data_IF_969923374705
#
_entry.id   IF_969923374705
#
_cell.length_a   1.000
_cell.length_b   1.000
_cell.length_c   1.000
_cell.angle_alpha   90.00
_cell.angle_beta   90.00
_cell.angle_gamma   90.00
#
_symmetry.space_group_name_H-M   'P 1'
#
loop_
_entity.id
_entity.type
_entity.pdbx_description
1 polymer ?
#
# COMPACT_ATOMS: atom_id res chain seq x y z
N UNK A 1 52.25 26.68 -1.36
CA UNK A 1 51.25 25.77 -1.37
C UNK A 1 49.72 26.31 -1.33
N UNK A 2 48.77 26.71 -2.43
CA UNK A 2 47.51 27.04 -1.63
C UNK A 2 46.89 25.80 -2.17
N UNK A 3 46.34 24.94 -1.55
CA UNK A 3 45.43 24.24 -1.56
C UNK A 3 44.02 24.66 -1.72
N UNK A 4 43.45 24.33 -3.27
CA UNK A 4 42.55 24.71 -3.60
C UNK A 4 41.61 23.28 -3.22
N UNK A 5 40.98 24.33 -2.39
CA UNK A 5 39.59 23.45 -1.43
C UNK A 5 38.67 23.68 -2.16
N UNK A 6 38.29 21.83 -3.25
CA UNK A 6 37.32 21.96 -4.62
C UNK A 6 36.39 22.66 -4.21
N UNK A 7 35.48 23.48 -5.13
CA UNK A 7 34.43 23.71 -5.44
C UNK A 7 33.13 22.93 -5.32
N UNK A 8 33.40 21.67 -5.09
CA UNK A 8 32.36 20.37 -4.66
C UNK A 8 31.32 20.36 -4.23
N UNK A 9 30.69 21.31 -2.85
CA UNK A 9 30.46 20.91 -2.29
C UNK A 9 29.24 21.83 -1.76
N UNK A 10 28.81 22.68 -2.92
CA UNK A 10 27.38 24.00 -3.22
C UNK A 10 26.37 23.36 -3.68
N UNK A 11 26.48 21.84 -4.15
CA UNK A 11 24.98 22.00 -4.75
C UNK A 11 24.19 21.60 -3.60
N UNK A 12 23.17 22.44 -3.00
CA UNK A 12 22.48 23.22 -2.41
C UNK A 12 21.25 21.69 -2.35
N UNK A 13 21.39 20.45 -1.58
CA UNK A 13 20.57 19.50 -1.67
C UNK A 13 19.15 20.06 -1.63
N UNK A 14 18.26 20.06 -3.06
CA UNK A 14 17.09 20.59 -3.16
C UNK A 14 16.41 19.71 -1.96
N UNK A 15 15.68 20.14 -1.44
CA UNK A 15 14.80 19.52 -0.29
C UNK A 15 14.01 18.43 -0.78
N UNK A 16 14.09 17.13 -0.20
CA UNK A 16 13.19 15.85 -0.77
C UNK A 16 11.93 16.12 -0.30
N UNK A 17 11.31 15.81 -1.23
CA UNK A 17 9.55 15.39 -0.62
C UNK A 17 9.47 13.83 0.30
N UNK A 18 8.60 13.86 1.00
CA UNK A 18 8.39 12.71 1.54
C UNK A 18 8.84 11.46 0.90
N UNK A 19 7.98 11.26 -0.10
CA UNK A 19 8.27 9.96 -1.09
C UNK A 19 9.49 10.18 -0.89
N UNK A 20 10.57 11.14 -1.60
CA UNK A 20 12.02 11.09 -2.18
C UNK A 20 12.52 10.17 -0.59
N UNK A 21 12.43 10.86 0.37
CA UNK A 21 13.00 9.94 1.57
C UNK A 21 12.24 9.06 1.89
N UNK A 22 11.12 8.11 1.84
CA UNK A 22 10.97 6.99 2.04
C UNK A 22 11.42 5.81 1.05
N UNK A 23 11.58 6.82 -0.28
CA UNK A 23 12.09 6.51 -1.65
C UNK A 23 13.86 5.58 -1.41
N UNK A 24 14.47 6.67 -0.94
CA UNK A 24 16.17 6.88 -1.25
C UNK A 24 16.26 5.75 0.29
N UNK A 25 15.55 6.09 1.35
CA UNK A 25 16.13 4.96 2.46
C UNK A 25 15.28 3.63 2.31
N UNK A 26 14.70 3.07 1.15
CA UNK A 26 14.28 1.90 1.00
C UNK A 26 14.95 1.66 0.06
N UNK A 27 15.64 1.98 -1.00
CA UNK A 27 16.31 1.70 -2.10
C UNK A 27 17.45 0.52 -1.53
N UNK A 28 17.48 -0.48 -1.84
CA UNK A 28 18.26 -2.06 -1.59
C UNK A 28 19.26 -1.37 -3.00
N UNK A 29 18.80 -1.91 -4.25
CA UNK A 29 19.65 -1.74 -5.23
C UNK A 29 19.02 -0.49 -6.58
N UNK A 30 19.73 -0.37 -7.12
CA UNK A 30 18.61 0.48 -8.65
C UNK A 30 19.69 -0.04 -9.62
N UNK A 31 19.18 0.01 -10.56
CA UNK A 31 19.67 -0.26 -12.01
C UNK A 31 19.53 0.74 -12.71
N UNK A 32 20.71 0.67 -13.93
CA UNK A 32 21.30 1.59 -14.65
C UNK A 32 19.94 1.90 -16.16
N UNK A 33 18.35 1.56 -16.22
CA UNK A 33 17.24 1.42 -17.00
C UNK A 33 16.65 2.45 -15.67
N UNK A 34 17.16 2.76 -14.19
CA UNK A 34 16.14 3.73 -13.20
C UNK A 34 15.58 3.01 -13.02
N UNK A 35 15.41 0.92 -12.93
CA UNK A 35 14.83 0.35 -12.40
C UNK A 35 15.48 -0.09 -10.85
N UNK A 36 14.21 0.21 -9.78
CA UNK A 36 14.82 0.12 -8.76
C UNK A 36 14.50 -0.88 -7.52
N UNK A 37 15.31 -1.81 -6.60
CA UNK A 37 14.91 -2.84 -5.79
C UNK A 37 14.73 -1.88 -4.64
N UNK A 38 13.38 -2.06 -3.97
CA UNK A 38 12.87 -1.41 -2.55
C UNK A 38 12.64 -2.69 -1.72
N UNK A 39 13.05 -1.88 -0.21
CA UNK A 39 12.77 -3.01 0.59
C UNK A 39 11.45 -2.79 1.04
N UNK A 40 10.54 -3.65 1.33
CA UNK A 40 8.98 -3.45 1.95
C UNK A 40 8.83 -4.02 3.77
N UNK A 41 8.41 -3.01 4.57
CA UNK A 41 8.52 -2.73 5.60
C UNK A 41 7.43 -3.96 5.87
N UNK A 42 6.32 -3.91 5.41
CA UNK A 42 4.58 -4.62 5.69
C UNK A 42 4.42 -4.78 4.67
N UNK A 43 3.61 -6.19 4.79
CA UNK A 43 2.74 -6.55 3.68
C UNK A 43 1.94 -7.30 4.04
N UNK A 44 0.78 -6.85 3.31
CA UNK A 44 -1.21 -7.08 3.94
C UNK A 44 -1.53 -8.25 2.73
N UNK A 45 -1.91 -9.14 2.90
CA UNK A 45 -2.30 -10.73 2.49
C UNK A 45 -3.70 -10.60 2.67
N UNK A 46 -4.20 -10.85 1.50
CA UNK A 46 -6.16 -11.66 1.59
C UNK A 46 -5.93 -12.54 0.92
N UNK A 47 -7.20 -13.30 0.98
CA UNK A 47 -7.45 -14.77 0.15
C UNK A 47 -7.63 -14.83 -1.39
N UNK A 48 -7.69 -13.51 -1.88
CA UNK A 48 -8.17 -13.52 -3.52
C UNK A 48 -6.93 -13.56 -4.46
N UNK A 49 -5.76 -12.73 -3.74
CA UNK A 49 -4.31 -12.58 -4.81
C UNK A 49 -3.33 -13.50 -3.99
N UNK A 50 -3.54 -14.37 -2.86
CA UNK A 50 -2.37 -15.14 -2.77
C UNK A 50 -2.22 -16.49 -2.51
N UNK A 51 -3.57 -17.21 -3.14
CA UNK A 51 -3.10 -18.46 -3.35
C UNK A 51 -2.03 -19.42 -3.99
N UNK A 52 -2.07 -18.17 -5.81
CA UNK A 52 -1.34 -18.95 -6.21
C UNK A 52 0.02 -18.58 -5.73
N UNK A 53 0.20 -17.08 -5.14
CA UNK A 53 1.66 -16.75 -4.36
C UNK A 53 2.26 -17.71 -3.44
N UNK A 54 1.52 -18.25 -3.17
CA UNK A 54 2.05 -19.31 -1.80
C UNK A 54 2.15 -20.86 -2.64
N UNK A 55 1.62 -21.05 -3.88
CA UNK A 55 2.01 -22.00 -4.40
C UNK A 55 2.79 -21.71 -4.95
N UNK A 56 3.28 -21.08 -5.68
CA UNK A 56 4.79 -20.55 -6.51
C UNK A 56 5.67 -20.90 -5.37
N UNK A 57 5.83 -20.13 -4.27
CA UNK A 57 6.51 -20.30 -2.51
C UNK A 57 7.23 -21.98 -2.78
N UNK A 58 5.96 -22.90 -2.98
CA UNK A 58 5.83 -24.51 -2.77
C UNK A 58 6.53 -25.13 -3.71
N UNK A 59 6.29 -24.73 -4.99
CA UNK A 59 6.69 -25.42 -6.33
C UNK A 59 8.37 -25.09 -6.07
N UNK A 60 8.55 -23.28 -5.41
CA UNK A 60 9.69 -23.32 -5.76
C UNK A 60 10.91 -23.32 -4.23
N UNK A 61 10.11 -24.27 -3.71
CA UNK A 61 10.57 -24.64 -2.54
C UNK A 61 11.34 -23.76 -1.55
N UNK A 62 10.41 -22.41 -1.65
CA UNK A 62 11.02 -21.04 -1.01
C UNK A 62 10.04 -20.95 0.00
N UNK A 63 10.60 -20.14 1.10
CA UNK A 63 9.88 -19.91 2.41
C UNK A 63 9.82 -18.37 2.63
N UNK A 64 8.38 -18.01 3.27
CA UNK A 64 8.08 -16.61 3.49
C UNK A 64 9.42 -16.11 4.13
N UNK A 65 9.64 -15.11 3.78
CA UNK A 65 11.24 -14.54 4.65
C UNK A 65 11.32 -13.83 5.53
N UNK A 66 10.25 -13.37 6.00
CA UNK A 66 9.55 -12.58 7.22
C UNK A 66 8.48 -12.48 7.28
N UNK A 67 8.04 -13.72 7.82
CA UNK A 67 6.56 -13.61 8.21
C UNK A 67 5.51 -12.72 9.12
N UNK A 68 6.71 -12.68 9.88
CA UNK A 68 6.80 -11.48 10.96
C UNK A 68 6.22 -9.35 10.70
N UNK A 69 6.68 -9.45 9.15
CA UNK A 69 6.48 -8.28 8.68
C UNK A 69 5.34 -8.53 7.66
N UNK A 70 4.87 -9.86 7.88
CA UNK A 70 3.29 -10.42 6.50
C UNK A 70 1.86 -10.00 7.53
N UNK A 71 1.16 -9.94 7.51
CA UNK A 71 0.06 -9.85 8.06
C UNK A 71 -1.44 -10.05 7.23
N UNK A 72 -2.00 -10.95 7.16
CA UNK A 72 -2.81 -11.85 6.50
C UNK A 72 -4.47 -11.17 7.19
N UNK A 73 -4.94 -10.84 6.31
CA UNK A 73 -7.29 -10.68 6.74
C UNK A 73 -7.65 -11.19 5.68
N UNK A 74 -8.74 -12.16 6.47
CA UNK A 74 -9.78 -12.84 5.53
C UNK A 74 -10.70 -11.58 5.22
N UNK A 75 -11.09 -10.58 3.86
CA UNK A 75 -11.98 -9.28 3.80
C UNK A 75 -12.31 -9.62 2.48
N UNK A 76 -12.18 -10.09 1.32
CA UNK A 76 -13.31 -10.04 0.23
C UNK A 76 -14.36 -11.37 0.30
N UNK A 77 -14.42 -12.14 0.65
CA UNK A 77 -15.05 -13.18 0.54
C UNK A 77 -15.43 -13.15 1.91
N UNK A 78 -16.10 -13.27 2.89
CA UNK A 78 -16.36 -13.03 4.32
C UNK A 78 -17.75 -12.15 3.91
N UNK A 79 -19.00 -13.19 4.40
CA UNK A 79 -20.36 -12.67 4.62
C UNK A 79 -20.30 -11.67 5.60
N UNK A 80 -20.90 -10.47 5.09
CA UNK A 80 -21.42 -9.08 6.07
C UNK A 80 -22.45 -9.35 6.85
N UNK A 81 -23.72 -10.72 7.08
CA UNK A 81 -24.42 -10.99 7.25
C UNK A 81 -24.01 -11.69 8.58
N UNK A 82 -24.95 -12.92 9.10
CA UNK A 82 -24.97 -13.54 10.58
C UNK A 82 -23.51 -14.60 9.57
N UNK A 83 -22.32 -14.15 10.39
CA UNK A 83 -21.08 -15.05 10.04
C UNK A 83 -21.54 -16.53 11.04
N UNK A 84 -22.36 -16.74 12.06
CA UNK A 84 -22.29 -17.77 12.80
C UNK A 84 -22.95 -19.10 11.44
N UNK A 85 -23.39 -18.81 10.23
CA UNK A 85 -24.10 -19.67 9.39
C UNK A 85 -22.94 -20.08 8.38
N UNK A 86 -21.40 -19.47 8.43
CA UNK A 86 -20.64 -19.51 7.83
C UNK A 86 -20.53 -18.89 6.08
N UNK A 87 -19.26 -19.47 5.19
CA UNK A 87 -19.79 -18.80 4.31
C UNK A 87 -20.56 -19.96 3.23
N UNK A 88 -21.69 -19.22 2.76
CA UNK A 88 -22.62 -20.35 1.62
C UNK A 88 -21.88 -20.17 0.18
N UNK A 89 -21.02 -19.40 -0.31
CA UNK A 89 -20.52 -19.43 -1.32
C UNK A 89 -19.22 -20.13 -1.48
N UNK A 90 -19.16 -21.50 -2.36
CA UNK A 90 -18.15 -22.09 -2.44
C UNK A 90 -17.09 -21.83 -2.70
N UNK A 91 -16.81 -21.40 -3.50
CA UNK A 91 -15.54 -20.34 -4.27
C UNK A 91 -14.79 -19.63 -3.17
N UNK A 92 -15.55 -18.85 -2.78
CA UNK A 92 -15.42 -17.73 -1.62
C UNK A 92 -14.78 -18.71 -0.18
N UNK A 93 -15.53 -19.88 0.13
CA UNK A 93 -15.24 -20.26 1.09
C UNK A 93 -13.85 -21.41 1.28
N UNK A 94 -13.52 -21.35 -0.14
CA UNK A 94 -12.37 -21.89 -0.56
C UNK A 94 -11.01 -21.16 -0.58
N UNK A 95 -11.18 -20.10 -1.05
CA UNK A 95 -10.27 -19.12 -0.76
C UNK A 95 -10.25 -18.51 0.48
N UNK A 96 -11.02 -18.50 1.70
CA UNK A 96 -10.48 -18.41 2.88
C UNK A 96 -10.11 -19.19 3.43
N UNK A 97 -10.04 -20.47 3.56
CA UNK A 97 -9.80 -21.51 4.23
C UNK A 97 -8.75 -22.05 3.30
N UNK A 98 -7.93 -21.65 2.19
CA UNK A 98 -7.08 -21.89 1.62
C UNK A 98 -6.12 -20.67 2.41
N UNK A 99 -6.41 -19.45 2.63
CA UNK A 99 -5.31 -18.16 3.00
C UNK A 99 -5.31 -19.03 4.67
N UNK A 100 -6.37 -19.25 5.25
CA UNK A 100 -5.78 -19.97 6.78
C UNK A 100 -4.68 -21.38 6.90
N UNK A 101 -4.73 -22.06 5.59
CA UNK A 101 -3.91 -23.33 5.86
C UNK A 101 -2.53 -22.28 4.92
N UNK A 102 -3.10 -21.45 4.36
CA UNK A 102 -1.13 -21.30 3.97
C UNK A 102 -0.67 -20.10 4.89
N UNK A 103 -1.39 -19.47 5.60
CA UNK A 103 -0.90 -18.50 6.80
C UNK A 103 -0.54 -19.68 8.06
N UNK A 104 -0.79 -20.86 8.33
CA UNK A 104 -0.55 -21.99 9.28
C UNK A 104 0.84 -22.50 8.78
N UNK A 105 0.51 -22.68 7.17
CA UNK A 105 2.19 -23.65 6.89
C UNK A 105 3.24 -22.58 7.11
N UNK A 106 3.08 -20.88 6.54
CA UNK A 106 4.02 -20.27 6.57
C UNK A 106 4.42 -19.59 7.46
N UNK A 107 3.79 -19.63 8.63
CA UNK A 107 3.87 -19.22 9.80
C UNK A 107 3.54 -17.83 10.01
N UNK A 108 2.58 -17.03 8.78
CA UNK A 108 2.10 -15.73 8.57
C UNK A 108 0.97 -15.73 9.82
N UNK A 109 1.28 -14.62 10.88
CA UNK A 109 -0.28 -14.08 11.51
C UNK A 109 -0.95 -13.51 10.66
N UNK A 110 -2.60 -14.21 10.88
CA UNK A 110 -3.72 -13.81 10.47
C UNK A 110 -4.96 -13.67 11.45
N UNK A 111 -5.70 -12.38 10.91
CA UNK A 111 -7.23 -12.15 11.32
C UNK A 111 -8.34 -12.76 10.43
N UNK A 112 -8.72 -13.98 10.93
CA UNK A 112 -9.91 -14.72 10.26
C UNK A 112 -11.05 -14.60 10.79
N UNK A 113 -12.21 -15.08 10.23
CA UNK A 113 -13.38 -14.46 10.33
C UNK A 113 -14.19 -14.36 11.66
N UNK A 114 -13.14 -15.01 12.39
CA UNK A 114 -14.05 -15.19 14.23
C UNK A 114 -12.82 -14.50 15.11
N UNK A 115 -11.81 -13.58 14.27
CA UNK A 115 -10.73 -12.64 15.02
C UNK A 115 -11.76 -11.24 15.60
N UNK A 116 -11.43 -10.97 16.70
CA UNK A 116 -12.20 -9.20 16.73
C UNK A 116 -11.46 -8.30 15.85
N UNK A 117 -10.30 -7.99 15.39
CA UNK A 117 -9.60 -7.55 14.57
C UNK A 117 -10.05 -7.58 12.70
N UNK A 118 -10.41 -8.58 12.65
CA UNK A 118 -10.61 -8.86 11.01
C UNK A 118 -11.87 -7.90 11.08
N UNK A 119 -11.39 -7.33 9.54
CA UNK A 119 -11.90 -6.43 9.01
C UNK A 119 -11.73 -5.99 7.30
N UNK A 120 -11.38 -4.99 6.82
CA UNK A 120 -11.38 -4.60 5.15
C UNK A 120 -9.23 -4.68 5.75
N UNK A 121 -8.93 -4.91 4.92
CA UNK A 121 -7.14 -5.19 5.11
C UNK A 121 -6.90 -3.43 5.55
N UNK A 122 -7.46 -2.78 4.17
CA UNK A 122 -6.89 -1.34 4.64
C UNK A 122 -7.27 -0.22 5.61
N UNK A 123 -8.20 -1.14 6.17
CA UNK A 123 -8.52 -0.26 7.32
C UNK A 123 -8.01 -0.98 9.14
N UNK A 124 -8.06 -2.62 8.77
CA UNK A 124 -7.09 -3.51 9.89
C UNK A 124 -5.70 -3.14 10.07
N UNK A 125 -5.03 -2.68 8.81
CA UNK A 125 -3.74 -2.55 8.94
C UNK A 125 -3.34 -1.40 9.95
N UNK A 126 -3.99 0.15 9.09
CA UNK A 126 -4.00 0.99 10.53
C UNK A 126 -4.59 0.95 11.90
N UNK A 127 -5.76 0.19 11.80
CA UNK A 127 -6.30 0.19 13.20
C UNK A 127 -5.27 -0.51 14.67
N UNK A 128 -4.90 -1.89 13.73
CA UNK A 128 -3.67 -2.58 14.92
C UNK A 128 -2.42 -2.00 14.83
N UNK A 129 -2.22 -0.95 14.34
CA UNK A 129 -0.86 -0.39 14.39
C UNK A 129 0.11 -1.07 13.48
N UNK A 130 0.06 -1.91 12.78
CA UNK A 130 0.68 -1.88 11.66
C UNK A 130 1.19 -1.47 10.17
N UNK A 131 0.39 -0.51 9.76
CA UNK A 131 0.96 0.80 9.20
C UNK A 131 1.26 1.89 9.61
N UNK A 132 2.40 2.24 9.93
CA UNK A 132 2.77 3.17 9.92
C UNK A 132 3.45 4.11 9.12
N UNK A 133 3.75 5.66 9.39
CA UNK A 133 4.53 6.44 8.80
C UNK A 133 5.95 6.18 8.50
N UNK A 134 6.28 6.85 7.12
CA UNK A 134 7.47 6.47 6.69
C UNK A 134 8.00 4.72 6.12
N UNK A 135 7.35 4.00 6.45
CA UNK A 135 7.27 2.72 5.71
C UNK A 135 6.89 2.60 4.17
N UNK A 136 7.21 1.38 3.67
CA UNK A 136 6.79 0.80 2.67
C UNK A 136 5.81 -0.41 2.51
N UNK A 137 4.88 0.00 2.17
CA UNK A 137 3.42 -1.14 2.40
C UNK A 137 2.97 -1.63 1.32
N UNK A 138 2.84 -3.16 1.25
CA UNK A 138 2.13 -3.62 0.00
C UNK A 138 1.03 -4.28 -0.20
N UNK A 139 0.18 -4.50 -0.52
CA UNK A 139 -0.82 -5.75 -0.88
C UNK A 139 -1.49 -5.97 -2.00
N UNK A 140 -1.48 -7.10 -2.84
CA UNK A 140 -2.48 -7.32 -3.56
C UNK A 140 -3.54 -7.33 -3.93
N UNK A 141 -3.99 -5.43 -3.66
CA UNK A 141 -5.14 -4.94 -3.71
C UNK A 141 -5.07 -3.30 -4.33
N UNK A 142 -5.91 -3.29 -5.28
CA UNK A 142 -5.39 -1.67 -5.82
C UNK A 142 -6.14 -0.68 -4.83
N UNK A 143 -6.33 -1.23 -4.22
CA UNK A 143 -6.38 0.17 -3.00
C UNK A 143 -5.65 0.46 -1.88
N UNK A 144 -4.56 0.10 -1.83
CA UNK A 144 -3.24 -0.10 -1.03
C UNK A 144 -3.18 1.71 -0.83
N UNK A 145 -2.64 2.28 -1.71
CA UNK A 145 -2.73 3.52 -1.74
C UNK A 145 -3.49 4.28 -0.44
N UNK A 146 -4.70 3.57 -0.25
CA UNK A 146 -5.13 4.08 1.43
C UNK A 146 -4.05 4.42 2.79
N UNK A 147 -2.58 3.36 3.03
CA UNK A 147 -1.90 3.38 3.81
C UNK A 147 -1.21 5.18 3.66
N UNK A 148 -0.99 6.02 2.74
CA UNK A 148 -1.17 7.10 2.41
C UNK A 148 -1.17 8.16 2.92
N UNK A 149 -2.72 7.82 3.62
CA UNK A 149 -3.14 8.90 4.56
C UNK A 149 -2.23 8.97 5.77
N UNK A 150 -1.57 7.66 6.08
CA UNK A 150 -0.83 7.59 7.75
C UNK A 150 0.87 8.20 7.03
N UNK A 151 1.32 8.62 5.96
CA UNK A 151 2.64 8.79 5.66
C UNK A 151 3.28 7.38 5.11
N UNK A 152 2.72 6.24 4.75
CA UNK A 152 3.38 5.43 4.23
C UNK A 152 3.54 5.43 2.50
N UNK A 153 4.39 5.11 1.95
CA UNK A 153 4.18 4.89 0.58
C UNK A 153 3.60 3.31 0.43
N UNK A 154 2.76 3.06 -0.52
CA UNK A 154 1.95 2.11 -0.71
C UNK A 154 1.72 1.63 -2.10
N UNK A 155 1.86 0.41 -2.32
CA UNK A 155 1.84 -0.27 -3.58
C UNK A 155 0.75 -1.18 -3.77
N UNK A 156 -0.10 -1.17 -4.67
CA UNK A 156 -0.84 -2.17 -4.96
C UNK A 156 -0.22 -3.34 -5.80
N UNK A 157 -0.05 -4.50 -5.68
CA UNK A 157 1.06 -5.30 -6.36
C UNK A 157 -0.59 -6.04 -7.43
N UNK A 158 0.68 -7.52 -7.90
CA UNK A 158 -0.03 -8.51 -8.56
C UNK A 158 0.20 -9.42 -7.62
N UNK A 159 -0.04 -10.42 -8.47
CA UNK A 159 -0.37 -11.93 -7.40
C UNK A 159 1.57 -12.79 -7.35
N UNK A 160 2.22 -12.06 -9.01
CA UNK A 160 3.68 -12.46 -9.35
C UNK A 160 4.48 -11.90 -8.33
N UNK A 161 4.26 -9.92 -8.07
CA UNK A 161 4.49 -9.38 -7.14
C UNK A 161 4.50 -10.02 -5.48
N UNK A 162 3.56 -10.11 -5.34
CA UNK A 162 3.35 -10.80 -3.81
C UNK A 162 4.01 -12.27 -3.79
N UNK A 163 4.41 -13.45 -4.42
CA UNK A 163 5.38 -14.25 -4.35
C UNK A 163 6.55 -13.40 -3.96
N UNK A 164 6.90 -12.89 -5.34
CA UNK A 164 8.14 -12.33 -5.10
C UNK A 164 8.71 -11.24 -3.69
N UNK A 165 7.88 -11.10 -3.15
CA UNK A 165 7.55 -10.42 -2.01
C UNK A 165 7.43 -10.92 -0.85
N UNK A 166 6.49 -12.15 -0.60
CA UNK A 166 6.82 -12.98 0.24
C UNK A 166 8.46 -13.53 0.43
N UNK A 167 8.75 -14.32 -0.81
CA UNK A 167 10.07 -14.84 -0.96
C UNK A 167 11.16 -14.20 -0.67
N UNK A 168 11.53 -12.48 -0.82
CA UNK A 168 12.12 -11.72 -0.95
C UNK A 168 12.35 -10.53 0.07
N UNK A 169 11.02 -9.97 0.71
CA UNK A 169 10.31 -8.99 1.37
C UNK A 169 11.05 -7.69 0.26
N UNK A 170 11.13 -7.61 -0.92
CA UNK A 170 11.45 -6.32 -2.04
C UNK A 170 10.35 -6.24 -3.06
N UNK A 171 10.59 -5.38 -3.76
CA UNK A 171 9.37 -5.07 -4.64
C UNK A 171 10.52 -4.38 -5.69
N UNK A 172 10.28 -4.51 -6.82
CA UNK A 172 11.05 -3.91 -8.05
C UNK A 172 10.01 -2.90 -8.36
N UNK A 173 10.66 -2.24 -8.44
CA UNK A 173 9.61 -0.36 -8.77
C UNK A 173 10.52 0.38 -9.61
N UNK A 174 9.78 1.11 -10.60
CA UNK A 174 10.29 2.70 -11.32
C UNK A 174 9.87 3.78 -10.35
N UNK A 175 10.99 4.67 -10.43
CA UNK A 175 10.43 5.97 -9.40
C UNK A 175 9.42 6.73 -9.85
N UNK A 176 8.29 6.64 -9.00
CA UNK A 176 6.95 7.87 -9.61
C UNK A 176 7.81 9.10 -9.92
N UNK A 177 7.05 10.03 -10.63
CA UNK A 177 7.31 11.22 -10.23
C UNK A 177 6.20 11.96 -9.29
N UNK A 178 6.81 13.39 -8.92
CA UNK A 178 6.13 14.19 -7.49
C UNK A 178 4.94 14.61 -8.45
N UNK A 179 3.58 14.66 -7.46
CA UNK A 179 3.01 15.01 -8.42
C UNK A 179 1.75 16.03 -7.11
N UNK A 180 1.75 17.22 -7.09
CA UNK A 180 1.19 18.06 -5.83
C UNK A 180 -0.23 18.16 -6.44
N UNK A 181 -1.31 18.07 -5.11
CA UNK A 181 -2.72 18.80 -5.49
C UNK A 181 -2.95 19.72 -4.43
N UNK A 182 -3.05 20.70 -4.26
CA UNK A 182 -3.25 21.33 -3.39
C UNK A 182 -4.69 22.06 -3.37
N UNK A 183 -5.94 21.51 -2.51
CA UNK A 183 -7.10 21.79 -1.92
C UNK A 183 -7.19 22.88 -1.00
N UNK A 184 -8.05 23.85 -0.99
CA UNK A 184 -7.64 24.78 -0.04
C UNK A 184 -9.40 25.63 0.07
N UNK A 185 -9.63 25.81 0.81
CA UNK A 185 -10.96 26.62 1.78
C UNK A 185 -11.73 25.25 2.42
N UNK A 186 -13.33 25.51 2.53
CA UNK A 186 -13.51 24.50 2.96
C UNK A 186 -14.83 24.12 2.80
N UNK A 187 -15.26 22.59 3.36
CA UNK A 187 -16.46 22.04 2.99
C UNK A 187 -17.52 22.45 2.92
N UNK A 188 -18.82 22.81 2.18
CA UNK A 188 -19.90 23.34 2.33
C UNK A 188 -20.52 22.41 2.90
N UNK A 189 -21.70 22.40 3.43
CA UNK A 189 -22.23 21.16 4.16
C UNK A 189 -22.93 20.08 3.31
N UNK A 190 -23.01 19.17 3.32
CA UNK A 190 -23.20 17.55 2.88
C UNK A 190 -22.05 17.68 1.75
N UNK A 191 -21.38 18.05 1.38
CA UNK A 191 -20.06 17.66 0.95
C UNK A 191 -19.10 17.19 1.34
N UNK A 192 -18.61 15.69 1.48
CA UNK A 192 -17.54 15.19 1.73
C UNK A 192 -16.06 15.19 1.17
N UNK A 193 -14.99 14.08 1.79
CA UNK A 193 -13.87 13.82 1.10
C UNK A 193 -14.08 13.31 0.10
N UNK A 194 -15.07 11.95 -0.30
CA UNK A 194 -15.56 11.47 -1.67
C UNK A 194 -15.82 12.26 -2.69
N UNK A 195 -16.83 13.73 -2.28
CA UNK A 195 -16.81 14.56 -3.18
C UNK A 195 -15.73 15.05 -4.03
N UNK A 196 -14.52 15.52 -3.10
CA UNK A 196 -13.29 15.97 -3.08
C UNK A 196 -12.67 15.43 -4.39
N UNK A 197 -12.39 14.22 -3.90
CA UNK A 197 -11.24 13.11 -4.67
C UNK A 197 -12.45 12.96 -6.26
N UNK A 198 -13.45 12.54 -5.63
CA UNK A 198 -14.65 12.46 -7.28
C UNK A 198 -13.95 14.25 -8.09
N UNK A 199 -14.55 15.14 -7.62
CA UNK A 199 -13.90 16.15 -8.19
C UNK A 199 -12.45 16.12 -9.13
N UNK A 200 -11.48 15.87 -8.11
CA UNK A 200 -9.92 16.16 -8.45
C UNK A 200 -9.55 14.87 -9.54
N UNK A 201 -10.28 13.47 -9.73
CA UNK A 201 -10.44 12.86 -10.68
C UNK A 201 -11.17 13.42 -12.10
N UNK A 202 -12.51 14.03 -11.71
CA UNK A 202 -13.20 14.78 -12.89
C UNK A 202 -12.09 15.82 -13.61
N UNK A 203 -11.13 16.50 -12.64
CA UNK A 203 -10.50 17.27 -13.39
C UNK A 203 -9.07 16.64 -13.91
N UNK A 204 -8.14 15.89 -13.29
CA UNK A 204 -7.28 15.02 -14.23
C UNK A 204 -7.26 14.31 -14.79
N UNK A 205 -8.78 13.81 -15.00
CA UNK A 205 -8.94 12.13 -15.70
C UNK A 205 -8.79 10.80 -14.87
N UNK A 206 -8.93 10.16 -15.44
CA UNK A 206 -8.82 8.36 -15.09
C UNK A 206 -7.39 8.23 -15.19
N UNK A 207 -6.58 8.57 -16.19
CA UNK A 207 -5.02 8.27 -16.18
C UNK A 207 -4.42 9.56 -16.06
N UNK A 208 -4.68 10.42 -15.67
CA UNK A 208 -3.62 11.89 -15.36
C UNK A 208 -2.69 11.62 -14.13
N UNK A 209 -2.58 10.66 -13.00
CA UNK A 209 -1.66 10.45 -11.79
C UNK A 209 -1.03 9.34 -12.36
N UNK A 210 -0.79 8.46 -13.69
CA UNK A 210 -0.36 7.62 -13.96
C UNK A 210 1.08 7.98 -14.06
N UNK A 211 1.89 7.00 -13.45
CA UNK A 211 3.56 7.28 -13.14
C UNK A 211 4.11 7.98 -12.02
N UNK A 212 2.94 8.46 -11.44
CA UNK A 212 3.04 9.68 -10.48
C UNK A 212 2.57 9.07 -8.93
N UNK A 213 3.57 9.90 -7.97
CA UNK A 213 2.98 9.67 -6.72
C UNK A 213 2.51 11.19 -6.33
N UNK A 214 0.66 11.08 -5.52
CA UNK A 214 0.01 12.35 -5.22
C UNK A 214 0.74 12.59 -4.21
N UNK A 215 1.06 13.77 -3.36
CA UNK A 215 0.85 14.84 -2.74
C UNK A 215 -0.18 15.50 -2.20
N UNK A 216 -1.46 15.38 -1.61
CA UNK A 216 -2.49 16.25 -1.05
C UNK A 216 -1.74 16.57 -0.30
N UNK A 217 -2.53 18.30 -0.65
CA UNK A 217 -2.17 20.05 0.83
C UNK A 217 -3.03 20.44 0.01
N UNK A 218 -2.38 21.30 1.19
CA UNK A 218 -3.72 22.87 1.35
C UNK A 218 -4.04 22.79 2.75
N UNK A 219 -5.22 23.83 2.86
CA UNK A 219 -5.95 24.34 4.72
C UNK A 219 -6.72 22.90 4.45
N UNK A 220 -7.59 22.84 3.27
CA UNK A 220 -8.58 21.82 3.42
C UNK A 220 -8.29 20.33 3.93
N UNK A 221 -6.75 19.89 2.95
CA UNK A 221 -6.58 18.29 3.33
C UNK A 221 -5.92 18.75 4.94
N UNK A 222 -5.30 19.81 5.43
CA UNK A 222 -5.06 19.95 6.93
C UNK A 222 -5.97 19.12 7.77
N UNK A 223 -7.46 20.49 7.22
CA UNK A 223 -8.48 20.06 8.34
C UNK A 223 -9.46 18.95 8.26
N UNK A 224 -8.62 18.00 7.54
CA UNK A 224 -9.90 16.39 7.25
C UNK A 224 -9.44 16.05 8.49
N UNK A 225 -9.91 14.62 9.04
CA UNK A 225 -9.51 14.17 9.67
C UNK A 225 -8.94 12.92 9.54
N UNK A 226 -8.07 12.17 10.20
CA UNK A 226 -7.82 10.59 8.94
C UNK A 226 -8.25 9.64 8.31
N UNK A 227 -9.48 9.57 8.40
CA UNK A 227 -10.71 8.70 7.81
C UNK A 227 -10.93 9.68 6.71
N UNK A 228 -11.11 11.31 6.51
CA UNK A 228 -11.31 11.64 5.08
C UNK A 228 -10.55 11.57 4.47
N UNK A 229 -9.00 11.80 4.85
CA UNK A 229 -7.74 11.03 4.54
C UNK A 229 -7.46 10.34 3.55
N UNK A 230 -8.18 9.05 4.38
CA UNK A 230 -7.93 7.65 3.94
C UNK A 230 -8.82 7.24 2.61
N UNK A 231 -10.18 8.03 3.05
CA UNK A 231 -10.81 8.34 1.28
C UNK A 231 -10.27 9.08 0.05
N UNK A 232 -9.55 9.41 0.09
CA UNK A 232 -9.21 10.45 -0.36
C UNK A 232 -7.80 9.83 -1.03
N UNK A 233 -7.24 9.55 -0.15
CA UNK A 233 -5.89 8.28 -0.85
C UNK A 233 -6.16 6.80 -1.34
N UNK A 234 -7.43 6.39 -0.68
CA UNK A 234 -8.03 5.16 -1.24
C UNK A 234 -8.57 5.41 -2.71
N UNK A 235 -9.39 6.46 -3.15
CA UNK A 235 -9.64 6.49 -4.52
C UNK A 235 -8.94 7.35 -5.62
N UNK A 236 -6.88 7.16 -5.17
CA UNK A 236 -6.43 7.87 -5.79
C UNK A 236 -6.15 6.72 -7.06
N UNK A 237 -5.97 5.52 -6.81
CA UNK A 237 -6.15 4.52 -7.89
C UNK A 237 -7.21 5.15 -9.36
N UNK A 238 -8.00 5.41 -9.14
CA UNK A 238 -9.07 5.89 -10.06
C UNK A 238 -8.90 7.11 -10.63
N UNK A 239 -7.80 7.52 -10.21
CA UNK A 239 -7.09 8.79 -11.19
C UNK A 239 -5.75 8.03 -11.53
N UNK A 240 -5.56 7.00 -11.52
CA UNK A 240 -3.95 6.12 -12.20
C UNK A 240 -3.12 6.46 -11.67
N UNK A 241 -2.90 6.99 -10.17
CA UNK A 241 -2.04 7.28 -9.38
C UNK A 241 -1.71 5.79 -8.46
#
# INVERSE_FOLDING_TARGET
GYWSRGLGDVYKRQPNTLYDKIWNEHLVHQQEDGTALLFVDRHLVHEVTSPQAFEGLRNSKRKVRHPKLTLAVADHNVPTTDRSKGISDHESKIQVETLEANCKEFGIKLFGMSDKRQGIVHVTGPEQGFTQPGTVIVCGDSHTATHGAFGALAFGIGTSEVEHVLATQTLVQKKAKNFRINVNGTLPLGVTSKDVILQIIGKIGTAGGTGCVIEYAGDLIKSLSVENRMTICNMTIEGGA
#
